data_IF_358215683817
#
_entry.id   IF_358215683817
#
_cell.length_a   1.000
_cell.length_b   1.000
_cell.length_c   1.000
_cell.angle_alpha   90.00
_cell.angle_beta   90.00
_cell.angle_gamma   90.00
#
_symmetry.space_group_name_H-M   'P 1'
#
loop_
_entity.id
_entity.type
_entity.pdbx_description
1 polymer ?
#
# COMPACT_ATOMS: atom_id res chain seq x y z
N UNK A 1 5.05 3.40 -13.73
CA UNK A 1 3.73 3.27 -12.59
C UNK A 1 3.54 1.74 -12.22
N UNK A 2 3.65 0.95 -13.25
CA UNK A 2 2.36 -0.28 -13.38
C UNK A 2 3.46 -1.60 -12.32
N UNK A 3 4.88 -0.95 -13.12
CA UNK A 3 5.80 -1.67 -12.41
C UNK A 3 6.31 -1.91 -10.88
N UNK A 4 6.48 -0.83 -10.45
CA UNK A 4 6.33 -0.18 -8.96
C UNK A 4 5.18 -1.06 -8.49
N UNK A 5 4.11 -0.86 -9.36
CA UNK A 5 2.49 -1.85 -8.24
C UNK A 5 2.66 -2.93 -8.30
N UNK A 6 3.44 -3.38 -9.01
CA UNK A 6 3.14 -5.00 -9.51
C UNK A 6 4.47 -5.75 -8.81
N UNK A 7 5.53 -4.69 -8.34
CA UNK A 7 6.59 -5.20 -7.31
C UNK A 7 6.40 -5.13 -5.93
N UNK A 8 4.78 -4.10 -5.64
CA UNK A 8 4.67 -3.59 -4.27
C UNK A 8 4.64 -4.97 -3.08
N UNK A 9 4.41 -5.95 -3.47
CA UNK A 9 4.17 -7.07 -2.64
C UNK A 9 5.91 -7.32 -2.28
N UNK A 10 6.94 -7.61 -2.88
CA UNK A 10 8.01 -8.11 -2.71
C UNK A 10 8.89 -7.30 -2.22
N UNK A 11 8.39 -5.95 -1.94
CA UNK A 11 8.92 -4.99 -1.59
C UNK A 11 8.28 -4.95 0.55
N UNK A 12 7.18 -5.28 0.36
CA UNK A 12 6.52 -5.62 1.42
C UNK A 12 7.46 -6.50 2.01
N UNK A 13 7.33 -7.56 1.61
CA UNK A 13 7.48 -8.63 2.09
C UNK A 13 9.20 -8.85 2.04
N UNK A 14 9.77 -8.14 1.59
CA UNK A 14 11.58 -7.96 1.36
C UNK A 14 11.52 -7.32 2.74
N UNK A 15 10.79 -6.10 3.09
CA UNK A 15 11.13 -5.66 4.65
C UNK A 15 10.59 -6.21 5.82
N UNK A 16 9.36 -6.63 5.55
CA UNK A 16 9.49 -7.49 6.81
C UNK A 16 10.49 -8.62 7.31
N UNK A 17 11.03 -9.39 6.16
CA UNK A 17 11.69 -10.19 6.51
C UNK A 17 13.61 -9.54 6.82
N UNK A 18 13.63 -8.22 6.28
CA UNK A 18 14.90 -7.61 6.57
C UNK A 18 14.87 -7.39 7.86
N UNK A 19 13.77 -6.51 8.15
CA UNK A 19 13.98 -5.83 9.49
C UNK A 19 13.31 -6.68 10.70
N UNK A 20 12.58 -8.11 10.41
CA UNK A 20 12.08 -9.32 11.16
C UNK A 20 11.06 -8.41 11.82
N UNK A 21 10.02 -8.19 11.08
CA UNK A 21 9.07 -7.26 11.39
C UNK A 21 7.30 -8.57 11.47
N UNK A 22 7.36 -8.86 13.10
CA UNK A 22 6.11 -9.56 13.39
C UNK A 22 4.29 -9.05 13.02
N UNK A 23 4.68 -9.11 11.56
CA UNK A 23 3.07 -8.95 11.93
C UNK A 23 2.27 -9.74 11.03
N UNK A 24 2.08 -11.17 11.35
CA UNK A 24 1.43 -11.81 10.90
C UNK A 24 1.25 -12.26 9.33
N UNK A 25 2.70 -11.99 8.96
CA UNK A 25 2.88 -12.09 7.17
C UNK A 25 2.96 -13.34 6.57
N UNK A 26 2.50 -13.70 5.65
CA UNK A 26 1.58 -15.05 5.12
C UNK A 26 1.61 -14.63 3.41
N UNK A 27 2.88 -14.80 2.66
CA UNK A 27 2.89 -14.75 1.44
C UNK A 27 2.75 -15.84 0.25
N UNK A 28 1.26 -16.01 0.46
CA UNK A 28 0.83 -17.06 -0.24
C UNK A 28 -0.30 -16.70 -1.33
N UNK A 29 -0.33 -15.95 -2.12
CA UNK A 29 -0.45 -15.22 -2.67
C UNK A 29 -2.39 -14.04 -2.89
N UNK A 30 -2.78 -13.92 -3.63
CA UNK A 30 -3.91 -13.28 -3.64
C UNK A 30 -4.99 -13.93 -5.05
N UNK A 31 -6.03 -13.80 -5.60
CA UNK A 31 -6.63 -14.36 -6.43
C UNK A 31 -8.01 -13.07 -6.64
N UNK A 32 -7.79 -12.66 -7.78
CA UNK A 32 -8.88 -12.28 -8.40
C UNK A 32 -9.78 -12.93 -9.54
N UNK A 33 -11.02 -13.58 -8.61
CA UNK A 33 -11.99 -14.71 -9.03
C UNK A 33 -12.74 -14.05 -10.21
N UNK A 34 -13.21 -14.62 -11.47
CA UNK A 34 -14.63 -14.14 -12.33
C UNK A 34 -16.17 -14.90 -11.96
N UNK A 35 -16.56 -13.68 -12.24
CA UNK A 35 -18.40 -13.98 -11.70
C UNK A 35 -18.89 -14.02 -13.12
N UNK A 36 -18.35 -13.78 -14.08
CA UNK A 36 -18.85 -13.75 -15.67
C UNK A 36 -17.90 -13.84 -16.52
N UNK A 37 -18.26 -14.40 -18.01
CA UNK A 37 -17.92 -14.59 -19.15
C UNK A 37 -17.46 -13.32 -19.38
N UNK A 38 -17.40 -11.79 -19.02
CA UNK A 38 -16.87 -10.75 -19.68
C UNK A 38 -15.88 -10.52 -18.63
N UNK A 39 -15.38 -10.95 -17.34
CA UNK A 39 -15.13 -10.58 -16.25
C UNK A 39 -13.65 -11.50 -16.35
N UNK A 40 -13.74 -12.89 -16.96
CA UNK A 40 -12.73 -13.80 -17.20
C UNK A 40 -12.03 -13.34 -18.29
N UNK A 41 -12.65 -12.81 -18.97
CA UNK A 41 -11.62 -12.61 -20.82
C UNK A 41 -10.47 -11.55 -19.71
N UNK A 42 -11.26 -10.50 -19.83
CA UNK A 42 -10.45 -9.28 -18.52
C UNK A 42 -9.70 -10.04 -17.48
N UNK A 43 -9.73 -10.48 -16.67
CA UNK A 43 -8.71 -11.49 -15.64
C UNK A 43 -7.64 -12.51 -16.54
N UNK A 44 -8.01 -13.00 -17.51
CA UNK A 44 -6.92 -13.51 -18.75
C UNK A 44 -6.19 -12.89 -18.96
N UNK A 45 -6.55 -11.73 -19.71
CA UNK A 45 -5.42 -10.53 -20.28
C UNK A 45 -4.99 -10.27 -19.44
N UNK A 46 -5.53 -9.80 -18.36
CA UNK A 46 -4.42 -9.18 -16.88
C UNK A 46 -3.51 -10.24 -16.51
N UNK A 47 -3.93 -11.49 -16.52
CA UNK A 47 -2.96 -12.36 -16.37
C UNK A 47 -1.86 -12.36 -16.90
N UNK A 48 -1.66 -12.25 -18.21
CA UNK A 48 -1.03 -12.44 -19.64
C UNK A 48 -0.07 -10.84 -19.53
N UNK A 49 -0.94 -9.64 -19.24
CA UNK A 49 0.09 -8.64 -18.83
C UNK A 49 0.89 -8.36 -17.46
N UNK A 50 1.17 -9.09 -16.37
CA UNK A 50 1.34 -9.54 -15.47
C UNK A 50 2.46 -10.50 -15.86
N UNK A 51 2.36 -11.44 -16.43
CA UNK A 51 3.23 -12.51 -16.65
C UNK A 51 4.05 -12.37 -17.75
N UNK A 52 3.78 -11.47 -18.43
CA UNK A 52 5.24 -10.71 -19.32
C UNK A 52 5.95 -9.53 -18.63
N UNK A 53 5.44 -9.74 -17.43
CA UNK A 53 6.26 -8.48 -16.40
C UNK A 53 7.17 -9.88 -15.84
N UNK A 54 7.29 -10.87 -16.15
CA UNK A 54 8.00 -11.62 -15.11
C UNK A 54 7.28 -11.67 -13.89
N UNK A 55 5.85 -11.25 -13.34
CA UNK A 55 5.41 -11.94 -12.23
C UNK A 55 4.64 -13.28 -12.15
N UNK A 56 4.85 -13.73 -11.20
CA UNK A 56 4.58 -15.72 -10.97
C UNK A 56 3.05 -15.53 -10.54
N UNK A 57 2.35 -15.73 -12.14
CA UNK A 57 0.87 -15.35 -12.08
C UNK A 57 0.81 -16.84 -12.80
N UNK A 58 -0.74 -17.53 -12.52
CA UNK A 58 -1.27 -18.52 -12.63
C UNK A 58 -2.48 -18.00 -13.01
N UNK A 59 -3.18 -18.65 -14.28
CA UNK A 59 -4.79 -18.78 -14.91
C UNK A 59 -5.19 -19.68 -13.67
N UNK A 60 -6.56 -19.65 -13.56
CA UNK A 60 -6.99 -20.67 -12.42
C UNK A 60 -8.47 -21.06 -13.05
N UNK A 61 -8.94 -22.06 -12.96
CA UNK A 61 -10.46 -22.58 -13.81
C UNK A 61 -11.42 -22.32 -12.65
N UNK A 62 -12.44 -22.87 -13.07
CA UNK A 62 -13.66 -22.45 -11.96
C UNK A 62 -13.33 -23.80 -10.65
N UNK A 63 -12.41 -24.87 -11.06
CA UNK A 63 -12.40 -25.93 -9.88
C UNK A 63 -11.25 -25.38 -9.01
N UNK A 64 -10.17 -24.92 -9.41
CA UNK A 64 -8.94 -24.03 -8.95
C UNK A 64 -9.99 -23.26 -7.95
N UNK A 65 -10.45 -22.33 -8.54
CA UNK A 65 -10.79 -21.18 -7.35
C UNK A 65 -11.82 -21.68 -6.61
N UNK A 66 -12.62 -22.63 -6.73
CA UNK A 66 -13.42 -23.25 -5.73
C UNK A 66 -12.27 -24.04 -4.31
N UNK A 67 -11.69 -24.46 -4.72
CA UNK A 67 -10.29 -25.49 -3.95
C UNK A 67 -9.64 -24.50 -3.17
N UNK A 68 -9.68 -23.07 -3.94
CA UNK A 68 -8.08 -22.19 -3.25
C UNK A 68 -9.44 -21.15 -2.18
N UNK A 69 -10.68 -20.85 -2.86
CA UNK A 69 -11.25 -19.95 -1.43
C UNK A 69 -12.37 -20.61 -0.75
N UNK A 70 -12.86 -22.27 -1.56
CA UNK A 70 -14.11 -22.16 -0.94
C UNK A 70 -15.24 -21.69 -1.47
N UNK A 71 -15.40 -20.75 -2.64
CA UNK A 71 -16.71 -20.03 -3.18
C UNK A 71 -16.58 -20.65 -4.29
N UNK A 72 -18.14 -20.85 -4.78
CA UNK A 72 -18.89 -21.14 -5.41
C UNK A 72 -19.24 -19.72 -6.94
N UNK A 73 -19.85 -20.18 -8.04
CA UNK A 73 -20.01 -19.36 -8.64
C UNK A 73 -19.06 -18.47 -9.67
N UNK A 74 -18.05 -19.02 -9.94
CA UNK A 74 -17.05 -17.81 -10.59
C UNK A 74 -16.73 -19.14 -11.79
N UNK A 75 -16.29 -18.44 -12.61
CA UNK A 75 -16.08 -18.84 -13.68
C UNK A 75 -14.11 -19.18 -14.29
N UNK A 76 -13.42 -19.26 -13.20
CA UNK A 76 -12.19 -18.97 -13.05
C UNK A 76 -11.61 -17.66 -12.71
N UNK A 77 -10.52 -17.63 -12.58
CA UNK A 77 -9.47 -16.43 -12.15
C UNK A 77 -8.50 -16.33 -12.90
N UNK A 78 -7.44 -15.16 -11.82
CA UNK A 78 -5.92 -15.27 -11.38
C UNK A 78 -5.36 -15.09 -10.27
N UNK A 79 -4.19 -15.93 -10.19
CA UNK A 79 -3.47 -15.63 -9.32
C UNK A 79 -1.92 -14.61 -9.32
N UNK A 80 -1.53 -14.06 -8.76
CA UNK A 80 0.13 -13.34 -8.60
C UNK A 80 0.27 -14.40 -7.13
N UNK A 81 1.05 -15.44 -7.41
CA UNK A 81 1.95 -16.16 -5.92
C UNK A 81 2.46 -15.19 -4.93
N UNK A 82 3.15 -13.97 -5.82
CA UNK A 82 3.81 -13.00 -5.02
C UNK A 82 3.24 -12.24 -4.18
N UNK A 83 2.41 -12.21 -3.94
CA UNK A 83 1.18 -11.32 -2.90
C UNK A 83 1.02 -12.28 -1.78
N UNK A 84 -0.17 -11.86 -1.03
CA UNK A 84 -0.38 -12.31 0.93
C UNK A 84 -0.97 -11.57 1.45
N UNK A 85 -1.32 -11.98 2.53
CA UNK A 85 -1.55 -11.11 3.74
C UNK A 85 -1.01 -10.68 4.75
N UNK A 86 -1.19 -9.64 5.61
CA UNK A 86 -0.29 -9.68 6.99
C UNK A 86 -1.69 -8.60 7.84
N UNK A 87 -1.09 -8.28 9.28
CA UNK A 87 -1.73 -7.56 9.41
C UNK A 87 -1.22 -6.11 9.65
N UNK A 88 -1.84 -5.47 9.08
CA UNK A 88 -1.30 -3.68 8.76
C UNK A 88 -0.98 -3.20 9.88
N UNK A 89 -1.65 -2.77 10.76
CA UNK A 89 -1.30 -2.44 12.05
C UNK A 89 0.09 -2.84 12.84
N UNK A 90 0.08 -3.94 12.60
CA UNK A 90 1.37 -4.22 12.99
C UNK A 90 2.81 -4.05 11.91
N UNK A 91 2.50 -4.47 10.49
CA UNK A 91 3.11 -3.86 9.99
C UNK A 91 3.97 -2.08 10.08
N UNK A 92 2.88 -1.29 10.13
CA UNK A 92 2.98 0.04 10.19
C UNK A 92 4.08 0.17 12.11
N UNK A 93 3.71 -0.26 12.87
CA UNK A 93 4.44 -0.19 13.68
C UNK A 93 6.28 -0.79 13.74
N UNK A 94 6.25 -1.73 12.97
CA UNK A 94 7.87 -2.43 12.75
C UNK A 94 8.52 -1.69 11.56
N UNK A 95 7.56 -1.22 11.41
CA UNK A 95 8.30 -0.41 10.19
C UNK A 95 8.78 1.08 10.74
N UNK A 96 8.01 1.28 12.11
CA UNK A 96 8.45 2.55 12.93
C UNK A 96 9.35 2.51 13.57
N UNK A 97 9.39 1.21 14.32
CA UNK A 97 10.88 0.69 14.68
C UNK A 97 12.11 0.57 14.30
N UNK A 98 11.63 -0.06 12.73
CA UNK A 98 13.06 -0.19 12.28
C UNK A 98 13.59 1.20 11.57
N UNK A 99 12.60 2.08 11.41
CA UNK A 99 12.68 3.91 10.82
C UNK A 99 13.62 4.27 12.19
N UNK A 100 13.15 3.68 13.10
CA UNK A 100 13.92 4.54 14.48
C UNK A 100 15.16 3.91 14.99
N UNK A 101 15.63 2.30 14.48
CA UNK A 101 16.47 2.44 14.57
C UNK A 101 17.19 2.26 14.04
N UNK A 102 17.09 2.96 12.43
CA UNK A 102 17.87 3.66 11.24
C UNK A 102 18.25 5.11 11.75
N UNK A 103 17.61 5.83 12.89
CA UNK A 103 18.34 6.84 13.40
C UNK A 103 16.88 7.85 13.03
N UNK A 104 15.58 7.63 12.43
CA UNK A 104 14.62 8.52 12.30
C UNK A 104 13.89 9.00 14.04
N UNK A 105 13.47 9.85 13.60
CA UNK A 105 12.67 9.93 15.34
C UNK A 105 10.96 10.35 14.87
N UNK A 106 10.44 9.82 15.78
CA UNK A 106 9.12 9.93 15.71
C UNK A 106 8.01 10.49 16.55
N UNK A 107 7.28 11.72 15.89
CA UNK A 107 6.61 12.41 16.84
C UNK A 107 5.16 12.50 16.82
N UNK A 108 4.43 11.56 17.59
CA UNK A 108 3.18 11.21 17.92
C UNK A 108 2.42 12.21 18.64
N UNK A 109 0.95 12.26 18.27
CA UNK A 109 0.04 13.90 18.93
C UNK A 109 0.50 15.02 18.92
N UNK A 110 1.51 15.16 17.36
CA UNK A 110 2.05 16.45 17.38
C UNK A 110 1.73 16.70 15.94
N UNK A 111 0.89 17.08 15.86
CA UNK A 111 -0.03 17.58 14.69
C UNK A 111 0.35 19.12 14.22
N UNK A 112 1.28 18.96 12.90
CA UNK A 112 2.04 19.85 11.94
C UNK A 112 0.63 20.88 11.72
N UNK A 113 0.29 22.27 11.60
CA UNK A 113 -0.70 23.09 11.20
C UNK A 113 -0.42 24.11 9.90
N UNK A 114 0.86 24.09 10.01
CA UNK A 114 1.11 24.95 8.73
C UNK A 114 2.61 24.22 7.74
N UNK A 115 2.77 24.21 6.71
CA UNK A 115 4.17 24.02 5.88
C UNK A 115 4.49 25.39 4.73
N UNK A 116 5.57 25.99 5.69
CA UNK A 116 5.42 27.70 4.77
C UNK A 116 7.13 27.18 4.34
N UNK A 117 7.50 28.10 2.75
CA UNK A 117 8.66 28.01 2.37
C UNK A 117 9.45 29.06 2.75
N UNK A 118 10.46 29.14 2.73
CA UNK A 118 11.33 30.00 3.66
C UNK A 118 12.77 30.26 3.12
N UNK A 119 13.61 31.02 3.10
CA UNK A 119 14.69 30.97 2.20
C UNK A 119 15.41 30.14 2.11
N UNK A 120 15.62 28.84 3.30
CA UNK A 120 16.32 28.33 3.68
C UNK A 120 15.93 26.48 3.28
N UNK A 121 15.07 26.81 3.31
CA UNK A 121 13.78 25.50 3.07
C UNK A 121 12.35 25.58 3.56
N UNK A 122 11.96 24.84 4.47
CA UNK A 122 10.53 24.72 4.59
C UNK A 122 10.65 25.27 6.49
N UNK A 123 9.60 26.02 7.23
CA UNK A 123 9.23 26.17 8.62
C UNK A 123 7.75 25.25 8.54
N UNK A 124 8.05 24.28 9.50
CA UNK A 124 6.34 23.95 9.75
C UNK A 124 6.18 24.06 11.40
N UNK A 125 5.04 24.36 11.34
CA UNK A 125 4.57 24.99 12.81
C UNK A 125 3.31 23.65 13.60
N UNK A 126 3.63 23.46 14.65
CA UNK A 126 2.84 22.50 15.37
C UNK A 126 2.31 23.68 16.60
N UNK A 127 0.84 23.14 17.22
CA UNK A 127 0.57 23.96 18.62
C UNK A 127 1.54 24.00 19.73
N UNK A 128 2.69 23.51 19.47
CA UNK A 128 3.64 23.28 20.70
C UNK A 128 5.16 23.80 20.39
N UNK A 129 4.80 23.99 19.19
CA UNK A 129 6.10 24.54 18.25
C UNK A 129 6.43 24.76 17.01
N UNK A 130 7.59 24.89 16.84
CA UNK A 130 7.78 24.89 15.24
C UNK A 130 9.07 24.05 14.45
N UNK A 131 9.78 23.81 13.37
CA UNK A 131 10.75 23.33 13.33
C UNK A 131 11.21 23.66 11.93
N UNK A 132 12.47 23.74 11.27
CA UNK A 132 13.14 24.01 10.18
C UNK A 132 13.46 22.67 9.58
N UNK A 133 13.06 22.52 8.10
CA UNK A 133 13.79 21.35 6.89
C UNK A 133 14.09 21.59 5.78
N UNK A 134 14.87 21.17 5.17
CA UNK A 134 15.27 21.53 4.02
C UNK A 134 14.45 20.76 2.72
N UNK A 135 13.62 19.53 3.15
CA UNK A 135 12.62 18.95 2.35
C UNK A 135 11.41 18.26 3.22
N UNK A 136 10.57 18.37 2.44
CA UNK A 136 9.02 18.20 3.64
C UNK A 136 8.38 16.99 2.60
N UNK A 137 7.98 15.45 3.07
CA UNK A 137 7.22 14.88 2.24
C UNK A 137 5.85 14.81 3.06
N UNK A 138 5.00 15.44 2.18
CA UNK A 138 3.31 14.98 2.88
C UNK A 138 2.86 13.92 2.73
N UNK A 139 2.68 12.76 3.47
CA UNK A 139 2.16 11.50 3.67
C UNK A 139 0.67 11.05 4.47
N UNK A 140 -0.32 12.36 4.71
CA UNK A 140 -0.49 12.52 5.39
C UNK A 140 -2.51 11.55 5.12
N UNK A 141 -2.24 11.04 4.02
CA UNK A 141 -3.62 10.16 3.33
C UNK A 141 -4.32 11.79 2.93
N UNK A 142 -5.51 11.60 2.82
CA UNK A 142 -6.65 12.38 2.84
C UNK A 142 -6.92 13.44 4.05
N UNK A 143 -5.75 13.17 5.00
CA UNK A 143 -6.26 14.10 6.19
C UNK A 143 -4.93 15.17 6.51
N UNK A 144 -4.54 15.50 5.03
CA UNK A 144 -3.44 16.60 5.43
C UNK A 144 -4.40 18.10 5.11
N UNK A 145 -5.00 18.43 5.49
CA UNK A 145 -6.21 19.42 5.49
C UNK A 145 -5.63 20.95 4.98
N UNK A 146 -5.33 22.09 5.83
CA UNK A 146 -4.15 23.13 4.87
C UNK A 146 -3.18 22.86 4.83
N UNK A 147 -2.23 21.50 5.11
CA UNK A 147 -0.73 21.92 4.78
C UNK A 147 -0.57 22.05 4.13
N UNK A 148 -1.00 22.03 2.55
CA UNK A 148 -0.89 22.36 1.01
C UNK A 148 -2.23 22.55 0.71
N UNK A 149 -2.24 24.41 0.00
CA UNK A 149 -3.34 24.01 -0.77
C UNK A 149 -3.53 23.67 -1.74
N UNK A 150 -3.00 23.22 -3.27
CA UNK A 150 -3.20 22.40 -4.03
C UNK A 150 -3.72 20.84 -3.54
N UNK A 151 -2.74 20.23 -2.95
CA UNK A 151 -3.55 19.01 -2.27
C UNK A 151 -5.24 18.62 -1.47
N UNK A 152 -5.49 19.63 -0.95
CA UNK A 152 -6.41 20.18 -0.56
C UNK A 152 -7.65 20.41 -1.58
N UNK A 153 -7.37 20.30 -2.73
CA UNK A 153 -8.72 20.31 -3.87
C UNK A 153 -8.46 18.98 -4.88
N UNK A 154 -7.78 17.71 -4.24
CA UNK A 154 -7.42 17.13 -5.29
C UNK A 154 -8.28 15.33 -4.55
N UNK A 155 -8.71 15.90 -3.38
CA UNK A 155 -9.13 14.84 -2.70
C UNK A 155 -10.75 15.17 -1.96
N UNK A 156 -11.82 14.81 -1.85
CA UNK A 156 -12.51 14.69 -1.44
C UNK A 156 -13.32 13.52 -0.31
N UNK A 157 -13.07 13.85 0.78
CA UNK A 157 -13.36 13.11 2.08
C UNK A 157 -14.66 12.46 1.88
N UNK A 158 -15.20 10.92 1.80
CA UNK A 158 -16.30 10.23 1.51
C UNK A 158 -15.97 9.81 2.81
N UNK A 159 -17.37 10.51 4.01
CA UNK A 159 -17.59 9.86 5.40
C UNK A 159 -18.55 8.70 4.92
N UNK A 160 -17.55 7.25 4.96
CA UNK A 160 -19.01 6.54 4.64
C UNK A 160 -19.03 5.73 6.54
N UNK A 161 -20.02 6.16 7.03
CA UNK A 161 -20.33 5.56 8.47
C UNK A 161 -19.49 5.58 9.39
#
# INVERSE_FOLDING_TARGET
>A
LIDFAAGSADLVFGLIRQHGIHCDAVQNGWIQPAHSPAALEKVKSRAGQWARRGRPVVTLDRQDVETLTGARGYLGGWMDRSGGVLNPVAYARGLADAAERAGARIFEQTRVTSVDRVADGWALRTPSGSLRAARVLIATNAYGGPLNPLLKRTYFPLKVF
#
